data_IF_523243121145
#
_entry.id   IF_523243121145
#
_cell.length_a   1.000
_cell.length_b   1.000
_cell.length_c   1.000
_cell.angle_alpha   90.00
_cell.angle_beta   90.00
_cell.angle_gamma   90.00
#
_symmetry.space_group_name_H-M   'P 1'
#
loop_
_entity.id
_entity.type
_entity.pdbx_description
1 polymer ?
#
# COMPACT_ATOMS: atom_id res chain seq x y z
N UNK A 1 20.18 -11.15 -0.28
CA UNK A 1 18.79 -10.99 0.15
C UNK A 1 19.03 -10.79 1.80
N UNK A 2 19.46 -11.02 2.53
CA UNK A 2 19.77 -10.30 3.91
C UNK A 2 19.29 -8.87 4.01
N UNK A 3 20.11 -7.80 3.42
CA UNK A 3 20.05 -6.55 3.38
C UNK A 3 18.96 -6.18 2.51
N UNK A 4 18.38 -6.71 1.77
CA UNK A 4 16.72 -6.26 0.89
C UNK A 4 15.65 -6.36 2.07
N UNK A 5 15.41 -7.53 2.88
CA UNK A 5 14.95 -7.60 3.70
C UNK A 5 15.02 -7.09 4.96
N UNK A 6 15.91 -6.48 5.14
CA UNK A 6 16.26 -5.64 6.00
C UNK A 6 15.87 -4.25 6.09
N UNK A 7 15.82 -4.07 4.72
CA UNK A 7 15.28 -2.93 4.42
C UNK A 7 13.80 -2.29 4.44
N UNK A 8 13.27 -3.64 3.79
CA UNK A 8 12.35 -3.74 3.57
C UNK A 8 11.43 -3.70 5.33
N UNK A 9 12.01 -4.70 5.75
CA UNK A 9 11.21 -4.47 7.21
C UNK A 9 11.25 -3.31 8.19
N UNK A 10 12.46 -2.50 8.17
CA UNK A 10 12.87 -0.96 8.44
C UNK A 10 11.85 -0.13 7.69
N UNK A 11 11.44 -0.13 6.58
CA UNK A 11 10.82 0.33 5.51
C UNK A 11 9.05 0.44 6.44
N UNK A 12 8.41 -1.15 6.55
CA UNK A 12 6.98 -1.36 7.09
C UNK A 12 7.44 -0.87 8.52
N UNK A 13 8.40 -0.78 9.25
CA UNK A 13 8.09 -0.04 10.47
C UNK A 13 8.06 1.35 10.79
N UNK A 14 8.62 1.73 9.89
CA UNK A 14 8.58 3.21 9.63
C UNK A 14 7.40 4.26 8.70
N UNK A 15 6.54 3.33 8.42
CA UNK A 15 4.85 3.58 7.79
C UNK A 15 4.30 3.13 8.92
N UNK A 16 3.80 4.35 9.42
CA UNK A 16 2.33 4.63 10.35
C UNK A 16 0.95 3.60 10.05
N UNK A 17 0.20 4.15 10.21
CA UNK A 17 -0.98 3.57 10.28
C UNK A 17 -1.74 2.05 10.07
N UNK A 18 -2.63 1.64 9.71
CA UNK A 18 -2.96 0.47 9.43
C UNK A 18 -2.19 -0.25 8.09
N UNK A 19 -1.88 -1.17 8.08
CA UNK A 19 -0.96 -1.81 7.30
C UNK A 19 -1.52 -3.22 6.12
N UNK A 20 -2.04 -3.15 5.27
CA UNK A 20 -2.68 -4.33 5.13
C UNK A 20 -1.94 -5.07 3.91
N UNK A 21 -2.27 -6.52 3.95
CA UNK A 21 -1.96 -6.99 2.65
C UNK A 21 -2.90 -7.36 1.88
N UNK A 22 -2.78 -7.02 0.16
CA UNK A 22 -4.44 -7.47 -0.85
C UNK A 22 -3.37 -8.05 -1.94
N UNK A 23 -3.58 -9.42 -1.91
CA UNK A 23 -3.23 -10.33 -2.59
C UNK A 23 -4.36 -11.25 -3.44
N UNK A 24 -4.20 -11.27 -4.85
CA UNK A 24 -4.82 -12.08 -5.61
C UNK A 24 -4.32 -13.58 -5.20
N UNK A 25 -3.29 -14.14 -4.56
CA UNK A 25 -2.80 -15.28 -4.46
C UNK A 25 -3.96 -16.15 -3.35
N UNK A 26 -3.89 -16.98 -3.08
CA UNK A 26 -4.65 -18.10 -2.01
C UNK A 26 -3.44 -17.96 -0.75
N UNK A 27 -4.73 -18.01 0.37
CA UNK A 27 -4.34 -17.37 1.51
C UNK A 27 -2.46 -18.38 2.15
N UNK A 28 -2.92 -19.39 2.20
CA UNK A 28 -1.60 -19.92 2.62
C UNK A 28 -0.48 -19.89 2.13
N UNK A 29 -0.13 -19.42 1.01
CA UNK A 29 0.91 -19.00 -0.44
C UNK A 29 1.25 -17.51 0.52
N UNK A 30 0.36 -16.67 0.31
CA UNK A 30 1.15 -15.06 1.16
C UNK A 30 1.22 -15.16 2.34
N UNK A 31 0.49 -15.78 3.29
CA UNK A 31 0.89 -15.99 4.65
C UNK A 31 2.41 -17.08 4.79
N UNK A 32 2.90 -17.81 4.17
CA UNK A 32 4.19 -18.32 3.70
C UNK A 32 4.95 -17.67 2.97
N UNK A 33 4.45 -16.86 2.65
CA UNK A 33 5.74 -15.49 1.80
C UNK A 33 5.90 -14.55 2.58
N UNK A 34 5.11 -13.88 3.25
CA UNK A 34 5.58 -13.02 4.36
C UNK A 34 6.30 -13.77 5.79
N UNK A 35 5.96 -14.90 6.05
CA UNK A 35 6.82 -15.71 7.21
C UNK A 35 7.87 -16.03 6.82
N UNK A 36 8.09 -16.33 5.51
CA UNK A 36 9.92 -16.57 5.26
C UNK A 36 10.43 -15.08 4.89
N UNK A 37 9.90 -14.21 4.92
CA UNK A 37 10.14 -13.00 4.43
C UNK A 37 10.35 -12.08 5.72
N UNK A 38 9.79 -12.66 7.20
CA UNK A 38 10.08 -11.97 8.22
C UNK A 38 9.20 -10.74 8.66
N UNK A 39 8.42 -10.81 8.02
CA UNK A 39 7.40 -9.28 7.89
C UNK A 39 5.99 -9.12 8.04
N UNK A 40 5.37 -10.91 7.99
CA UNK A 40 4.15 -10.85 8.47
C UNK A 40 3.42 -10.28 9.65
N UNK A 41 4.50 -10.24 10.53
CA UNK A 41 3.74 -9.34 11.94
C UNK A 41 3.59 -7.83 11.70
N UNK A 42 3.74 -7.49 10.81
CA UNK A 42 4.41 -5.79 10.40
C UNK A 42 2.84 -5.68 9.56
N UNK A 43 1.66 -6.55 9.49
CA UNK A 43 0.71 -5.92 8.84
C UNK A 43 -0.01 -6.01 9.47
N UNK A 44 -1.42 -5.14 9.18
CA UNK A 44 -2.71 -5.77 10.44
C UNK A 44 -3.49 -6.87 9.96
N UNK A 45 -3.44 -7.01 8.51
CA UNK A 45 -4.53 -8.27 8.26
C UNK A 45 -4.11 -8.47 6.94
N UNK A 46 -4.24 -9.84 6.43
CA UNK A 46 -3.98 -10.81 4.85
C UNK A 46 -5.70 -10.37 3.99
N UNK A 47 -5.36 -9.88 3.01
CA UNK A 47 -6.58 -10.34 1.94
C UNK A 47 -5.75 -10.83 0.92
N UNK A 48 -6.59 -12.27 0.87
CA UNK A 48 -6.18 -13.18 -0.42
C UNK A 48 -7.39 -13.49 -0.82
N UNK A 49 -7.46 -14.07 -2.30
CA UNK A 49 -8.23 -14.51 -3.17
C UNK A 49 -9.79 -15.28 -2.33
N UNK A 50 -10.06 -15.64 -1.46
CA UNK A 50 -10.70 -16.50 -0.65
C UNK A 50 -11.59 -15.44 0.46
N UNK A 51 -10.64 -14.13 0.58
CA UNK A 51 -11.03 -12.94 1.71
C UNK A 51 -11.72 -12.51 0.63
N UNK A 52 -11.98 -12.26 -0.54
CA UNK A 52 -12.67 -11.65 -1.41
C UNK A 52 -13.84 -12.89 -2.41
N UNK A 53 -13.99 -14.02 -2.06
CA UNK A 53 -14.89 -14.47 -2.41
C UNK A 53 -14.24 -15.26 -3.99
N UNK A 54 -13.03 -14.74 -4.37
CA UNK A 54 -12.33 -15.11 -5.22
C UNK A 54 -12.64 -14.49 -6.69
N UNK A 55 -13.06 -13.30 -6.50
CA UNK A 55 -13.05 -12.13 -7.33
C UNK A 55 -11.85 -11.13 -7.10
N UNK A 56 -10.66 -11.49 -7.94
CA UNK A 56 -9.72 -10.34 -8.00
C UNK A 56 -9.56 -9.33 -8.37
N UNK A 57 -8.30 -8.46 -7.64
CA UNK A 57 -7.79 -7.45 -8.32
C UNK A 57 -7.95 -7.37 -10.08
N UNK A 58 -8.30 -6.73 -10.80
CA UNK A 58 -8.35 -4.92 -10.31
C UNK A 58 -10.03 -4.94 -10.24
N UNK A 59 -10.74 -6.12 -10.05
CA UNK A 59 -12.25 -5.73 -9.47
C UNK A 59 -12.32 -5.26 -8.76
N UNK A 60 -13.25 -4.36 -7.91
CA UNK A 60 -13.61 -3.20 -7.04
C UNK A 60 -13.91 -4.53 -5.61
N UNK A 61 -14.44 -4.95 -5.92
CA UNK A 61 -15.17 -6.04 -4.34
C UNK A 61 -14.16 -6.10 -3.91
N UNK A 62 -12.81 -7.17 -4.01
CA UNK A 62 -11.67 -6.96 -2.66
C UNK A 62 -11.76 -5.59 -2.11
N UNK A 63 -11.51 -4.27 -3.15
CA UNK A 63 -10.89 -3.03 -1.92
C UNK A 63 -12.33 -2.79 -1.22
N UNK A 64 -13.36 -2.85 -1.36
CA UNK A 64 -14.59 -2.40 -0.89
C UNK A 64 -14.67 -4.03 0.96
N UNK A 65 -14.20 -4.57 0.72
CA UNK A 65 -14.20 -5.82 1.56
C UNK A 65 -13.24 -5.01 2.92
N UNK A 66 -12.20 -5.12 2.31
CA UNK A 66 -10.83 -4.35 3.24
C UNK A 66 -11.05 -3.12 3.52
N UNK A 67 -11.93 -2.41 3.08
CA UNK A 67 -12.34 -0.57 3.04
C UNK A 67 -13.55 -0.61 4.45
N UNK A 68 -14.55 -1.62 4.45
CA UNK A 68 -15.72 -2.16 5.23
C UNK A 68 -14.97 -2.26 6.73
N UNK A 69 -14.36 -3.68 6.36
CA UNK A 69 -14.04 -4.17 7.51
C UNK A 69 -13.17 -3.21 8.54
N UNK A 70 -11.82 -2.19 8.03
CA UNK A 70 -11.21 -1.60 8.70
C UNK A 70 -11.77 -0.06 8.71
N UNK A 71 -13.02 -0.21 8.33
CA UNK A 71 -13.73 1.28 8.55
C UNK A 71 -12.63 2.56 7.73
N UNK A 72 -12.07 2.20 6.82
CA UNK A 72 -11.04 3.19 5.44
C UNK A 72 -11.88 4.05 5.07
N UNK A 73 -11.01 5.10 4.94
CA UNK A 73 -11.51 6.42 4.27
C UNK A 73 -10.70 6.60 3.13
N UNK A 74 -11.39 6.04 1.81
CA UNK A 74 -10.56 5.87 0.42
C UNK A 74 -9.33 7.24 0.33
N UNK A 75 -9.63 8.15 0.46
CA UNK A 75 -8.78 9.30 0.40
C UNK A 75 -8.03 9.56 1.39
N UNK A 76 -8.08 8.75 2.11
CA UNK A 76 -6.51 8.78 3.81
C UNK A 76 -5.89 7.23 3.06
N UNK A 77 -6.27 6.44 2.33
CA UNK A 77 -4.97 5.28 1.83
C UNK A 77 -4.37 5.45 0.87
N UNK A 78 -3.58 4.65 0.83
CA UNK A 78 -2.36 4.77 -0.21
C UNK A 78 -2.43 3.23 -0.85
N UNK A 79 -2.56 3.02 -2.06
CA UNK A 79 -2.73 1.67 -2.81
C UNK A 79 -1.06 1.31 -3.14
N UNK A 80 -0.42 0.02 -3.16
CA UNK A 80 0.88 0.39 -3.76
C UNK A 80 0.40 -1.05 -4.60
N UNK A 81 1.21 -1.21 -5.78
CA UNK A 81 1.13 -2.44 -6.32
C UNK A 81 1.63 -2.12 -7.70
N UNK A 82 2.50 -3.48 -8.16
CA UNK A 82 3.10 -3.52 -9.68
C UNK A 82 2.17 -3.64 -10.33
N UNK A 83 1.01 -3.38 -10.93
CA UNK A 83 0.02 -3.50 -11.84
C UNK A 83 -0.50 -2.59 -12.32
N UNK A 84 -0.78 -1.81 -13.44
CA UNK A 84 -1.11 -0.51 -13.59
C UNK A 84 -2.96 -0.72 -13.66
N UNK A 85 -3.35 -1.90 -13.62
CA UNK A 85 -4.97 -1.87 -13.93
C UNK A 85 -5.58 -2.10 -12.64
N UNK A 86 -4.64 -2.49 -11.18
CA UNK A 86 -4.73 -2.78 -9.91
C UNK A 86 -4.69 -0.99 -9.39
N UNK A 87 -3.88 -0.33 -9.90
CA UNK A 87 -3.70 1.26 -9.54
C UNK A 87 -4.87 2.00 -10.39
N UNK A 88 -5.46 1.86 -11.23
CA UNK A 88 -6.23 2.22 -11.96
C UNK A 88 -7.96 1.72 -11.10
N UNK A 89 -8.03 0.69 -10.79
CA UNK A 89 -9.08 0.11 -10.24
C UNK A 89 -8.85 1.06 -8.74
N UNK A 90 -7.85 0.79 -8.10
CA UNK A 90 -7.83 1.93 -6.67
C UNK A 90 -7.97 3.51 -6.87
N UNK A 91 -7.27 3.83 -7.75
CA UNK A 91 -7.97 5.57 -8.06
C UNK A 91 -9.36 6.16 -8.13
N UNK A 92 -9.59 5.13 -9.22
CA UNK A 92 -11.41 5.46 -9.02
C UNK A 92 -12.29 5.39 -8.08
N UNK A 93 -11.93 4.24 -6.91
CA UNK A 93 -12.35 4.59 -5.36
C UNK A 93 -11.91 5.62 -4.71
N UNK A 94 -10.84 6.30 -4.95
CA UNK A 94 -10.22 7.71 -4.57
C UNK A 94 -9.20 7.40 -3.50
N UNK A 95 -8.67 6.15 -4.02
CA UNK A 95 -7.24 5.75 -2.92
C UNK A 95 -6.16 6.76 -3.97
N UNK A 96 -5.08 7.07 -3.02
CA UNK A 96 -3.88 7.69 -3.82
C UNK A 96 -3.17 6.33 -4.72
N UNK A 97 -2.64 6.52 -5.14
CA UNK A 97 -1.82 5.19 -5.87
C UNK A 97 -0.13 5.53 -6.34
N UNK A 98 0.32 4.29 -5.76
CA UNK A 98 1.68 4.20 -6.14
C UNK A 98 2.03 2.93 -6.99
N UNK A 99 3.18 3.11 -7.97
CA UNK A 99 3.34 2.56 -8.62
C UNK A 99 5.07 1.72 -8.68
N UNK A 100 5.37 0.54 -7.96
CA UNK A 100 6.40 -0.49 -7.80
C UNK A 100 6.88 -0.84 -9.35
N UNK A 101 7.91 0.29 -10.06
CA UNK A 101 8.48 -0.02 -11.22
C UNK A 101 9.49 0.64 -11.83
N UNK A 102 10.80 0.17 -11.91
CA UNK A 102 11.71 0.99 -12.59
C UNK A 102 11.44 2.04 -13.90
N UNK A 103 12.00 3.35 -13.30
CA UNK A 103 12.09 4.48 -14.39
C UNK A 103 10.84 5.50 -13.88
N UNK A 104 10.94 6.46 -15.20
CA UNK A 104 10.23 7.55 -14.09
C UNK A 104 8.66 8.35 -14.83
N UNK A 105 8.74 7.95 -16.01
CA UNK A 105 7.26 8.49 -16.38
C UNK A 105 6.12 7.45 -16.01
N UNK A 106 5.10 7.84 -15.94
CA UNK A 106 3.91 7.21 -15.12
C UNK A 106 2.45 7.85 -15.53
N UNK A 107 1.47 6.86 -16.03
CA UNK A 107 -0.29 7.36 -16.54
C UNK A 107 -0.57 8.64 -14.70
N UNK A 108 -1.73 9.02 -15.81
CA UNK A 108 -2.41 10.17 -15.02
C UNK A 108 -2.63 9.12 -13.62
N UNK A 109 -3.46 8.45 -13.32
CA UNK A 109 -4.06 7.81 -12.44
C UNK A 109 -2.81 7.29 -11.43
N UNK A 110 -1.60 7.27 -11.85
CA UNK A 110 -0.24 7.11 -10.59
C UNK A 110 -0.47 8.40 -10.01
N UNK A 111 -0.28 8.24 -8.65
CA UNK A 111 0.09 9.54 -8.00
C UNK A 111 1.93 9.33 -7.94
N UNK A 112 2.82 8.33 -7.20
CA UNK A 112 4.01 8.06 -7.64
C UNK A 112 3.90 6.76 -7.70
N UNK A 113 5.67 6.77 -8.37
CA UNK A 113 6.01 5.59 -8.90
C UNK A 113 7.92 5.58 -8.27
N UNK A 114 7.77 4.19 -7.75
CA UNK A 114 9.36 4.00 -7.11
C UNK A 114 9.52 2.73 -7.47
N UNK A 115 11.00 2.78 -7.67
CA UNK A 115 11.48 1.06 -7.94
C UNK A 115 11.26 0.17 -7.11
N UNK A 116 11.18 0.56 -5.30
CA UNK A 116 11.19 -0.47 -4.52
C UNK A 116 10.14 0.19 -3.27
N UNK A 117 9.43 -0.63 -2.52
CA UNK A 117 8.66 -0.42 -1.30
C UNK A 117 9.42 0.13 -0.39
N UNK A 118 10.13 -0.37 -0.73
CA UNK A 118 11.63 0.27 0.42
C UNK A 118 12.00 1.77 0.78
N UNK A 119 11.24 2.67 -0.54
CA UNK A 119 11.50 3.96 -0.95
C UNK A 119 10.38 4.91 -0.04
N UNK A 120 9.21 4.33 -0.20
CA UNK A 120 7.64 4.80 0.26
C UNK A 120 8.11 5.74 1.52
N UNK A 121 8.42 5.52 2.59
CA UNK A 121 8.67 6.22 3.87
C UNK A 121 9.16 7.71 3.64
N UNK A 122 10.02 7.83 2.99
CA UNK A 122 10.79 9.19 2.63
C UNK A 122 9.65 9.74 1.60
N UNK A 123 9.31 9.43 0.83
CA UNK A 123 8.28 10.00 -0.20
C UNK A 123 6.88 10.54 0.45
N UNK A 124 6.10 9.33 1.54
CA UNK A 124 4.91 9.57 1.90
C UNK A 124 4.84 10.54 3.09
N UNK A 125 5.74 10.82 3.45
CA UNK A 125 6.28 12.20 4.29
C UNK A 125 6.19 13.70 3.63
N UNK A 126 6.79 13.43 2.41
CA UNK A 126 6.51 14.83 1.52
C UNK A 126 5.15 15.03 1.04
N UNK A 127 4.69 14.04 0.80
CA UNK A 127 3.21 13.78 0.07
C UNK A 127 1.98 14.33 1.21
N UNK A 128 2.13 13.89 2.58
CA UNK A 128 1.36 14.41 3.51
C UNK A 128 1.26 15.64 3.67
N UNK A 129 2.48 16.45 3.23
CA UNK A 129 2.94 17.94 3.66
C UNK A 129 2.38 18.92 2.46
N UNK A 130 2.14 18.05 1.39
CA UNK A 130 1.56 18.95 0.12
C UNK A 130 0.01 18.75 0.19
N UNK A 131 -0.60 17.83 0.60
CA UNK A 131 -1.93 17.39 0.34
C UNK A 131 -2.89 18.01 1.93
N UNK A 132 -2.19 18.78 3.00
CA UNK A 132 -2.66 19.16 4.23
C UNK A 132 -2.96 20.94 3.59
N UNK A 133 -2.21 21.37 2.53
CA UNK A 133 -2.31 22.73 2.40
C UNK A 133 -2.05 23.27 3.65
N UNK A 134 -2.15 23.01 4.96
CA UNK A 134 -1.31 23.54 6.22
C UNK A 134 0.24 23.86 6.60
N UNK A 135 0.69 24.92 6.27
CA UNK A 135 1.91 24.40 7.39
C UNK A 135 2.09 24.60 9.00
N UNK A 136 2.62 23.30 9.03
CA UNK A 136 2.71 23.19 10.52
C UNK A 136 2.94 24.26 11.33
N UNK A 137 1.49 24.76 12.11
CA UNK A 137 1.79 25.80 12.98
C UNK A 137 2.85 24.99 14.33
N UNK A 138 4.35 25.39 14.34
CA UNK A 138 4.98 25.34 15.18
C UNK A 138 4.25 26.12 16.73
N UNK A 139 3.50 24.99 17.49
CA UNK A 139 3.16 24.93 18.54
C UNK A 139 4.62 25.81 19.39
N UNK A 140 3.78 26.69 20.31
CA UNK A 140 4.85 27.50 21.27
C UNK A 140 5.25 26.47 22.34
N UNK A 141 6.22 26.38 22.24
CA UNK A 141 7.29 25.87 23.23
C UNK A 141 7.40 24.75 24.10
#
# INVERSE_FOLDING_TARGET
MLVRENALRHALVRLGGTKLVFSNAPRHYVEQVLGAMGIRRHFDAVYSIESTRYRPKPSSAGFHVLMRAHKLDPHRCVFVDDMLENLHAAKRLGLATVWVAGGVAKPRYVDLRVASVTELPRHLFRHAFRATGRPATRGPF
#
